data_IF_130123139451
#
_entry.id   IF_130123139451
#
_cell.length_a   1.000
_cell.length_b   1.000
_cell.length_c   1.000
_cell.angle_alpha   90.00
_cell.angle_beta   90.00
_cell.angle_gamma   90.00
#
_symmetry.space_group_name_H-M   'P 1'
#
loop_
_entity.id
_entity.type
_entity.pdbx_description
1 polymer ?
#
# COMPACT_ATOMS: atom_id res chain seq x y z
N UNK A 1 6.72 -11.26 15.09
CA UNK A 1 5.63 -11.00 15.33
C UNK A 1 5.01 -10.17 16.87
N UNK A 2 6.03 -10.75 17.87
CA UNK A 2 5.78 -9.71 19.03
C UNK A 2 6.40 -8.28 18.74
N UNK A 3 7.76 -8.33 18.40
CA UNK A 3 8.38 -6.87 17.54
C UNK A 3 7.30 -5.83 17.41
N UNK A 4 6.08 -6.11 16.13
CA UNK A 4 5.55 -5.42 15.56
C UNK A 4 4.39 -4.96 16.32
N UNK A 5 3.68 -5.99 16.96
CA UNK A 5 2.69 -5.63 18.22
C UNK A 5 3.46 -4.41 18.97
N UNK A 6 4.28 -4.64 20.14
CA UNK A 6 4.75 -3.52 20.42
C UNK A 6 5.06 -2.63 20.02
N UNK A 7 5.58 -2.45 18.65
CA UNK A 7 5.25 -1.49 17.82
C UNK A 7 4.25 -0.27 17.63
N UNK A 8 3.08 -1.83 16.99
CA UNK A 8 1.71 -0.78 17.20
C UNK A 8 1.25 0.03 18.68
N UNK A 9 1.36 -0.62 19.59
CA UNK A 9 1.56 -0.32 21.16
C UNK A 9 2.03 0.73 21.35
N UNK A 10 3.61 1.05 20.62
CA UNK A 10 4.28 2.09 21.01
C UNK A 10 3.61 3.59 20.22
N UNK A 11 3.32 3.52 18.83
CA UNK A 11 2.47 3.96 18.11
C UNK A 11 1.47 4.86 18.19
N UNK A 12 0.87 3.61 18.98
CA UNK A 12 -0.82 4.33 18.72
C UNK A 12 -0.80 4.64 20.67
N UNK A 13 0.22 4.60 21.73
CA UNK A 13 -0.12 5.14 22.73
C UNK A 13 0.71 7.01 23.01
N UNK A 14 1.54 7.28 21.64
CA UNK A 14 1.82 8.82 21.13
C UNK A 14 1.35 9.20 20.34
N UNK A 15 0.44 8.36 19.76
CA UNK A 15 -0.47 8.65 18.45
C UNK A 15 0.67 9.21 17.37
N UNK A 16 1.76 8.65 16.95
CA UNK A 16 2.48 9.08 15.95
C UNK A 16 2.13 8.39 14.72
N UNK A 17 1.91 9.17 13.80
CA UNK A 17 1.23 8.53 12.48
C UNK A 17 2.86 8.55 11.93
N UNK A 18 2.89 7.06 11.09
CA UNK A 18 3.87 6.02 10.42
C UNK A 18 3.23 5.57 8.81
N UNK A 19 4.46 5.70 7.80
CA UNK A 19 4.42 5.41 6.72
C UNK A 19 4.97 4.12 6.68
N UNK A 20 3.86 3.32 5.87
CA UNK A 20 4.65 1.31 6.09
C UNK A 20 4.70 1.83 4.42
N UNK A 21 5.74 1.63 4.10
CA UNK A 21 6.31 1.74 2.39
C UNK A 21 6.70 0.19 1.87
N UNK A 22 5.94 -0.51 1.66
CA UNK A 22 6.05 -1.30 1.05
C UNK A 22 5.72 -2.04 -0.70
N UNK A 23 6.90 -1.52 -1.12
CA UNK A 23 7.03 -2.05 -2.52
C UNK A 23 7.13 -3.85 -2.62
N UNK A 24 7.72 -4.40 -1.61
CA UNK A 24 8.55 -5.89 -1.87
C UNK A 24 7.31 -6.46 -0.94
N UNK A 25 6.56 -6.49 -0.46
CA UNK A 25 6.01 -7.03 0.51
C UNK A 25 5.31 -8.69 -0.30
N UNK A 26 4.93 -8.66 -1.24
CA UNK A 26 4.26 -9.53 -2.14
C UNK A 26 5.36 -10.70 -2.91
N UNK A 27 6.82 -10.14 -3.08
CA UNK A 27 7.91 -10.72 -3.81
C UNK A 27 8.94 -11.57 -2.45
N UNK A 28 8.77 -12.70 -2.21
CA UNK A 28 8.91 -13.76 -0.88
C UNK A 28 9.10 -14.91 -1.67
N UNK A 29 10.50 -14.75 -1.47
CA UNK A 29 11.27 -16.24 -2.12
C UNK A 29 11.13 -17.57 -1.13
N UNK A 30 11.30 -17.07 0.16
CA UNK A 30 11.41 -18.38 1.54
C UNK A 30 10.42 -17.59 2.66
N UNK A 31 10.05 -18.09 3.55
CA UNK A 31 9.49 -18.06 4.78
C UNK A 31 7.55 -17.66 4.88
N UNK A 32 6.83 -17.55 5.80
CA UNK A 32 5.53 -16.43 5.70
C UNK A 32 6.03 -15.96 5.38
N UNK A 33 4.43 -14.76 4.87
CA UNK A 33 4.43 -13.52 4.91
C UNK A 33 3.59 -12.54 6.23
N UNK A 34 4.45 -11.61 6.26
CA UNK A 34 4.42 -10.84 7.61
C UNK A 34 3.33 -10.17 7.49
N UNK A 35 2.06 -10.15 8.58
CA UNK A 35 1.39 -9.41 8.35
C UNK A 35 1.20 -7.83 8.43
N UNK A 36 0.91 -6.73 7.59
CA UNK A 36 1.19 -5.39 7.25
C UNK A 36 1.17 -4.70 8.98
N UNK A 37 1.73 -3.86 8.79
CA UNK A 37 1.15 -2.85 10.25
C UNK A 37 0.06 -2.37 10.43
N UNK A 38 -0.39 -1.87 8.89
CA UNK A 38 -1.60 -1.50 8.59
C UNK A 38 -3.15 -2.44 8.85
N UNK A 39 -2.66 -3.82 8.52
CA UNK A 39 -3.65 -4.65 9.16
C UNK A 39 -4.08 -4.62 10.48
N UNK A 40 -2.61 -4.47 11.38
CA UNK A 40 -3.12 -4.30 13.15
C UNK A 40 -3.31 -2.87 13.50
N UNK A 41 -3.41 -2.02 12.65
CA UNK A 41 -3.31 -0.59 13.10
C UNK A 41 -5.50 -0.13 13.28
N UNK A 42 -5.86 -0.03 14.65
CA UNK A 42 -7.31 0.41 14.98
C UNK A 42 -7.18 1.81 15.27
N UNK A 43 -6.28 2.52 15.60
CA UNK A 43 -6.25 4.14 15.43
C UNK A 43 -6.28 5.05 13.99
N UNK A 44 -6.02 4.23 13.32
CA UNK A 44 -5.96 5.00 12.04
C UNK A 44 -5.04 5.84 11.49
N UNK A 45 -3.67 5.29 12.65
CA UNK A 45 -2.19 5.98 12.60
C UNK A 45 -1.31 5.85 11.32
N UNK A 46 -1.53 4.15 10.90
CA UNK A 46 -0.88 3.65 9.91
C UNK A 46 -1.43 3.91 8.32
N UNK A 47 -0.60 4.64 7.90
CA UNK A 47 -0.50 5.09 6.02
C UNK A 47 0.24 3.92 5.15
N UNK A 48 -0.46 3.15 4.60
CA UNK A 48 0.20 2.01 3.72
C UNK A 48 -0.08 2.35 2.71
N UNK A 49 1.98 2.15 1.85
CA UNK A 49 2.00 2.85 0.14
C UNK A 49 2.49 1.24 -0.30
N UNK A 50 1.29 1.18 -1.33
CA UNK A 50 1.66 -0.08 -1.94
C UNK A 50 2.32 0.54 -3.89
N UNK A 51 2.64 -0.41 -4.36
CA UNK A 51 2.92 0.26 -5.50
C UNK A 51 2.59 -1.44 -6.60
N UNK A 52 2.47 -1.25 -8.11
CA UNK A 52 2.41 -1.97 -9.35
C UNK A 52 3.53 -2.36 -9.79
N UNK A 53 4.66 -1.56 -9.53
CA UNK A 53 5.98 -1.40 -10.20
C UNK A 53 6.60 -2.70 -9.92
N UNK A 54 6.81 -3.20 -8.60
CA UNK A 54 7.61 -4.29 -8.47
C UNK A 54 6.51 -5.92 -8.78
N UNK A 55 5.59 -5.82 -8.77
CA UNK A 55 4.11 -6.98 -9.10
C UNK A 55 4.01 -7.18 -9.99
N UNK A 56 3.85 -6.26 -10.52
CA UNK A 56 2.80 -6.21 -12.27
C UNK A 56 3.96 -5.46 -13.63
N UNK A 57 3.73 -3.83 -13.67
CA UNK A 57 5.13 -3.54 -14.63
C UNK A 57 5.29 -2.45 -14.08
N UNK A 58 6.74 -1.88 -13.82
CA UNK A 58 6.92 -0.54 -13.17
C UNK A 58 6.70 1.28 -14.54
N UNK A 59 6.53 0.06 -15.98
CA UNK A 59 6.16 1.66 -16.74
C UNK A 59 4.99 1.95 -15.92
N UNK A 60 4.02 1.15 -15.35
CA UNK A 60 2.63 1.69 -15.40
C UNK A 60 2.64 2.87 -14.38
N UNK A 61 4.09 3.27 -13.52
CA UNK A 61 3.75 4.48 -12.42
C UNK A 61 2.90 4.73 -11.32
N UNK A 62 2.56 3.30 -11.29
CA UNK A 62 1.19 3.49 -10.30
C UNK A 62 1.73 2.68 -9.07
N UNK A 63 0.60 3.56 -7.72
CA UNK A 63 0.96 2.89 -6.79
C UNK A 63 -0.33 3.29 -6.08
N UNK A 64 -0.46 2.89 -4.88
CA UNK A 64 -2.02 2.95 -4.12
C UNK A 64 -1.34 3.63 -2.73
N UNK A 65 -2.11 3.92 -2.08
CA UNK A 65 -2.77 4.65 -0.83
C UNK A 65 -3.51 3.99 -0.05
N UNK A 66 -3.49 3.61 1.25
CA UNK A 66 -4.57 2.93 2.20
C UNK A 66 -4.21 3.71 3.38
N UNK A 67 -5.05 4.41 3.84
CA UNK A 67 -5.35 5.22 5.32
C UNK A 67 -6.45 5.83 5.69
N UNK A 68 -6.38 6.01 6.55
CA UNK A 68 -7.67 6.95 7.43
C UNK A 68 -8.14 8.15 6.52
N UNK A 69 -9.74 7.71 6.45
CA UNK A 69 -10.08 9.06 5.69
C UNK A 69 -9.58 10.44 5.59
N UNK A 70 -9.42 10.69 6.68
CA UNK A 70 -8.88 12.11 7.12
C UNK A 70 -7.37 12.52 6.06
N UNK A 71 -6.77 11.52 6.07
CA UNK A 71 -5.58 11.32 5.65
C UNK A 71 -5.77 11.46 4.36
N UNK A 72 -6.66 10.39 3.73
CA UNK A 72 -6.36 10.63 2.60
C UNK A 72 -7.55 11.67 1.64
N UNK A 73 -7.85 12.12 2.32
CA UNK A 73 -8.34 13.66 1.39
C UNK A 73 -7.38 14.64 1.48
N UNK A 74 -5.92 14.66 2.35
CA UNK A 74 -5.26 14.95 2.31
C UNK A 74 -4.06 15.25 1.42
N UNK A 75 -4.06 13.60 1.14
CA UNK A 75 -3.43 12.80 0.00
C UNK A 75 -3.74 13.05 -0.92
N UNK A 76 -5.52 12.98 -1.47
CA UNK A 76 -5.76 13.88 -2.81
C UNK A 76 -5.77 14.88 -2.96
N UNK A 77 -5.79 16.63 -2.40
CA UNK A 77 -5.80 17.09 -2.42
C UNK A 77 -4.19 17.97 -2.96
N UNK A 78 -2.89 17.18 -2.36
CA UNK A 78 -1.88 17.00 -2.27
C UNK A 78 -1.40 16.44 -3.69
N UNK A 79 -1.98 15.53 -4.65
CA UNK A 79 -1.96 14.95 -5.70
C UNK A 79 -2.18 15.83 -6.72
N UNK A 80 -3.76 16.29 -6.69
CA UNK A 80 -4.19 17.24 -7.64
C UNK A 80 -3.63 18.70 -7.43
N UNK A 81 -2.51 19.05 -6.39
CA UNK A 81 -1.87 20.43 -6.81
C UNK A 81 -0.38 19.88 -7.32
N UNK A 82 0.14 18.55 -7.54
CA UNK A 82 1.46 17.95 -7.65
C UNK A 82 1.26 17.45 -9.05
N UNK A 83 0.46 16.85 -9.46
CA UNK A 83 0.09 16.30 -11.11
C UNK A 83 -1.04 15.92 -11.76
N UNK A 84 -2.03 16.95 -10.74
CA UNK A 84 -3.59 16.18 -10.92
C UNK A 84 -4.24 14.69 -10.86
N UNK A 85 -3.31 13.85 -11.59
CA UNK A 85 -3.72 12.44 -11.44
C UNK A 85 -2.81 11.60 -11.91
N UNK A 86 -2.16 10.46 -11.12
CA UNK A 86 -2.22 9.27 -12.54
C UNK A 86 -2.65 9.04 -13.80
N UNK A 87 -1.81 8.35 -14.52
CA UNK A 87 -2.65 7.88 -16.00
C UNK A 87 -3.67 7.27 -15.95
N UNK A 88 -5.01 7.96 -16.24
CA UNK A 88 -5.84 6.84 -16.73
C UNK A 88 -5.84 5.85 -17.54
N UNK A 89 -5.29 5.67 -18.29
CA UNK A 89 -5.19 4.76 -19.40
C UNK A 89 -4.71 3.51 -18.67
N UNK A 90 -3.40 4.14 -18.21
CA UNK A 90 -2.82 2.95 -17.00
C UNK A 90 -4.01 2.71 -15.93
N UNK A 91 -4.50 3.14 -15.19
CA UNK A 91 -5.34 2.83 -14.00
C UNK A 91 -6.19 1.85 -14.94
N UNK A 92 -6.90 1.80 -15.75
CA UNK A 92 -8.15 1.07 -16.40
C UNK A 92 -6.93 -0.81 -17.11
N UNK A 93 -5.81 0.08 -18.02
CA UNK A 93 -5.11 -1.03 -17.80
C UNK A 93 -5.19 -2.34 -16.62
N UNK A 94 -4.71 -1.57 -15.19
CA UNK A 94 -4.09 -2.15 -14.14
C UNK A 94 -5.23 -2.81 -13.75
N UNK A 95 -6.59 -2.13 -13.42
CA UNK A 95 -8.02 -2.55 -13.24
C UNK A 95 -8.76 -3.76 -14.05
N UNK A 96 -8.30 -3.83 -15.60
CA UNK A 96 -8.79 -4.87 -16.05
C UNK A 96 -7.79 -5.84 -15.80
N UNK A 97 -6.53 -6.09 -16.24
CA UNK A 97 -5.89 -7.01 -15.51
C UNK A 97 -6.39 -7.60 -14.22
N UNK A 98 -6.77 -7.09 -13.20
CA UNK A 98 -6.96 -7.59 -11.74
C UNK A 98 -8.02 -8.08 -12.27
N UNK A 99 -9.02 -7.62 -12.92
CA UNK A 99 -10.37 -8.22 -13.08
C UNK A 99 -10.48 -9.67 -13.62
N UNK A 100 -10.29 -9.77 -14.82
CA UNK A 100 -9.41 -10.70 -15.86
C UNK A 100 -8.79 -11.81 -15.27
N UNK A 101 -7.60 -11.56 -14.58
CA UNK A 101 -6.48 -11.98 -14.18
C UNK A 101 -6.23 -12.33 -12.11
N UNK A 102 -5.89 -13.71 -11.77
CA UNK A 102 -4.99 -13.45 -10.49
C UNK A 102 -4.12 -13.21 -10.20
N UNK A 103 -4.24 -11.97 -9.38
CA UNK A 103 -2.64 -11.09 -9.49
C UNK A 103 -1.81 -11.82 -8.17
N UNK A 104 -2.49 -12.83 -7.58
CA UNK A 104 -1.59 -13.91 -7.03
C UNK A 104 -0.78 -14.64 -7.09
N UNK A 105 -1.58 -15.74 -8.31
CA UNK A 105 -0.88 -16.66 -9.09
C UNK A 105 -0.09 -15.53 -9.96
N UNK A 106 -0.40 -14.70 -10.18
CA UNK A 106 0.65 -13.75 -11.14
C UNK A 106 2.25 -13.45 -10.30
N UNK A 107 2.07 -13.44 -8.98
CA UNK A 107 2.95 -12.95 -8.45
C UNK A 107 3.88 -14.31 -7.51
N UNK A 108 2.77 -15.26 -7.76
CA UNK A 108 3.61 -16.49 -7.31
C UNK A 108 4.79 -17.36 -8.35
N UNK A 109 4.71 -16.91 -9.79
CA UNK A 109 5.51 -17.20 -11.19
C UNK A 109 7.06 -17.01 -10.98
#
# INVERSE_FOLDING_TARGET
MKDVKKFIEIISKYEIPVLEDNPYGELRFKGESLPSLKSMDKKGLVIFLGTFSKILCPGYRLGWTCAYQNILKKFIFVKQVADLQASSISQIEVSKFIDLYNLDNHVKK
#
